data_IF_596345699446
#
_entry.id   IF_596345699446
#
_cell.length_a   1.000
_cell.length_b   1.000
_cell.length_c   1.000
_cell.angle_alpha   90.00
_cell.angle_beta   90.00
_cell.angle_gamma   90.00
#
_symmetry.space_group_name_H-M   'P 1'
#
loop_
_entity.id
_entity.type
_entity.pdbx_description
1 polymer ?
#
# COMPACT_ATOMS: atom_id res chain seq x y z
N UNK A 1 -14.19 -8.00 -11.78
CA UNK A 1 -15.55 -9.43 -11.77
C UNK A 1 -14.61 -10.61 -12.38
N UNK A 2 -13.99 -10.63 -13.06
CA UNK A 2 -13.13 -12.18 -13.58
C UNK A 2 -12.75 -12.83 -12.37
N UNK A 3 -12.07 -12.48 -11.41
CA UNK A 3 -11.51 -12.75 -10.58
C UNK A 3 -11.93 -14.16 -10.02
N UNK A 4 -13.73 -13.34 -9.11
CA UNK A 4 -14.62 -14.05 -8.67
C UNK A 4 -15.23 -15.08 -10.30
N UNK A 5 -15.30 -14.56 -11.46
CA UNK A 5 -15.53 -15.44 -12.42
C UNK A 5 -14.94 -17.02 -12.42
N UNK A 6 -13.55 -16.74 -12.68
CA UNK A 6 -12.71 -17.73 -12.27
C UNK A 6 -13.07 -18.72 -11.11
N UNK A 7 -13.06 -18.32 -9.87
CA UNK A 7 -13.12 -18.69 -8.44
C UNK A 7 -14.34 -19.62 -9.01
N UNK A 8 -15.65 -19.35 -9.60
CA UNK A 8 -16.56 -20.21 -9.62
C UNK A 8 -16.67 -20.89 -10.80
N UNK A 9 -15.88 -20.72 -12.06
CA UNK A 9 -15.45 -21.74 -13.27
C UNK A 9 -14.58 -23.03 -12.38
N UNK A 10 -13.81 -22.58 -11.56
CA UNK A 10 -13.14 -23.55 -10.98
C UNK A 10 -13.88 -24.24 -10.16
N UNK A 11 -14.95 -24.24 -9.50
CA UNK A 11 -15.44 -24.67 -8.30
C UNK A 11 -16.37 -25.47 -9.48
N UNK A 12 -17.51 -24.99 -10.41
CA UNK A 12 -18.11 -25.55 -11.24
C UNK A 12 -17.36 -26.60 -11.82
N UNK A 13 -16.11 -26.90 -12.20
CA UNK A 13 -15.10 -27.87 -12.74
C UNK A 13 -15.19 -28.74 -12.09
N UNK A 14 -14.84 -29.04 -10.46
CA UNK A 14 -14.48 -29.19 -9.45
C UNK A 14 -15.76 -30.75 -9.20
N UNK A 15 -17.05 -29.83 -9.44
CA UNK A 15 -18.57 -30.92 -9.19
C UNK A 15 -18.55 -31.20 -10.26
N UNK A 16 -18.29 -30.72 -11.59
CA UNK A 16 -18.61 -31.36 -12.80
C UNK A 16 -17.95 -32.91 -12.47
N UNK A 17 -16.33 -32.75 -12.41
CA UNK A 17 -15.02 -34.24 -12.72
C UNK A 17 -16.02 -34.87 -11.30
N UNK A 18 -16.44 -34.43 -10.18
CA UNK A 18 -17.02 -35.87 -9.63
C UNK A 18 -18.46 -36.21 -9.98
N UNK A 19 -19.21 -35.66 -10.56
CA UNK A 19 -20.31 -36.21 -11.22
C UNK A 19 -20.02 -37.17 -12.21
N UNK A 20 -19.33 -36.82 -12.89
CA UNK A 20 -18.54 -37.29 -14.41
C UNK A 20 -17.55 -38.55 -13.92
N UNK A 21 -17.36 -38.82 -12.55
CA UNK A 21 -16.54 -39.90 -12.43
C UNK A 21 -17.92 -40.83 -11.36
N UNK A 22 -18.50 -40.20 -11.13
CA UNK A 22 -19.86 -41.01 -9.78
C UNK A 22 -20.80 -41.00 -11.26
N UNK A 23 -20.93 -41.30 -12.02
CA UNK A 23 -22.08 -41.73 -13.36
C UNK A 23 -21.41 -42.97 -13.88
N UNK A 24 -21.71 -43.80 -13.84
CA UNK A 24 -21.04 -45.30 -14.25
C UNK A 24 -22.18 -44.71 -15.34
N UNK A 25 -21.50 -45.70 -17.09
CA UNK A 25 -21.95 -46.03 -17.76
C UNK A 25 -22.85 -46.11 -18.61
N UNK A 26 -24.15 -45.69 -17.65
CA UNK A 26 -25.54 -46.41 -17.77
C UNK A 26 -26.23 -45.10 -18.98
N UNK A 27 -25.89 -44.21 -19.33
CA UNK A 27 -26.77 -43.83 -20.42
C UNK A 27 -26.22 -43.41 -21.52
N UNK A 28 -26.22 -44.16 -22.78
CA UNK A 28 -25.37 -43.94 -24.18
C UNK A 28 -26.64 -42.60 -24.73
N UNK A 29 -25.76 -41.44 -24.57
CA UNK A 29 -26.14 -40.39 -25.22
C UNK A 29 -25.43 -38.94 -24.44
N UNK A 30 -25.37 -38.72 -23.33
CA UNK A 30 -24.92 -37.92 -22.38
C UNK A 30 -23.10 -37.85 -22.77
N UNK A 31 -22.54 -36.99 -23.15
CA UNK A 31 -21.10 -36.56 -23.27
C UNK A 31 -20.99 -36.25 -21.79
N UNK A 32 -19.62 -36.53 -21.61
CA UNK A 32 -18.41 -35.74 -20.50
C UNK A 32 -18.49 -34.21 -20.69
N UNK A 33 -18.92 -33.61 -19.54
CA UNK A 33 -19.04 -32.11 -19.68
C UNK A 33 -17.80 -31.16 -19.07
N UNK A 34 -17.34 -32.24 -18.88
CA UNK A 34 -15.51 -31.78 -18.16
C UNK A 34 -14.86 -30.86 -19.26
N UNK A 35 -14.80 -31.18 -20.29
CA UNK A 35 -13.96 -30.61 -21.31
C UNK A 35 -14.70 -29.00 -21.38
N UNK A 36 -15.73 -28.93 -21.60
CA UNK A 36 -16.07 -27.76 -22.10
C UNK A 36 -16.04 -26.61 -20.55
N UNK A 37 -16.05 -27.59 -19.58
CA UNK A 37 -15.67 -26.59 -17.91
C UNK A 37 -14.31 -26.21 -17.95
N UNK A 38 -13.44 -27.11 -18.55
CA UNK A 38 -11.83 -27.03 -18.91
C UNK A 38 -11.36 -25.75 -19.86
N UNK A 39 -12.67 -25.45 -20.62
CA UNK A 39 -12.30 -24.51 -21.73
C UNK A 39 -12.82 -22.90 -21.20
N UNK A 40 -13.77 -22.82 -20.25
CA UNK A 40 -14.23 -22.01 -19.26
C UNK A 40 -13.20 -21.26 -18.37
N UNK A 41 -12.89 -22.62 -17.85
CA UNK A 41 -11.48 -22.17 -17.12
C UNK A 41 -10.24 -21.32 -17.64
N UNK A 42 -10.14 -21.82 -18.95
CA UNK A 42 -9.00 -21.08 -19.78
C UNK A 42 -9.55 -19.34 -20.27
N UNK A 43 -10.83 -19.63 -20.58
CA UNK A 43 -11.27 -18.56 -21.26
C UNK A 43 -10.60 -17.51 -19.89
N UNK A 44 -11.51 -17.37 -18.38
CA UNK A 44 -11.29 -16.86 -17.47
C UNK A 44 -9.31 -16.79 -17.15
N UNK A 45 -8.91 -17.41 -17.24
CA UNK A 45 -7.32 -16.99 -17.07
C UNK A 45 -6.79 -16.41 -18.12
N UNK A 46 -7.16 -16.72 -19.28
CA UNK A 46 -6.95 -15.98 -20.61
C UNK A 46 -6.96 -14.40 -20.74
N UNK A 47 -8.46 -14.05 -20.23
CA UNK A 47 -9.07 -12.65 -20.01
C UNK A 47 -8.38 -12.30 -18.62
N UNK A 48 -7.38 -13.14 -17.67
CA UNK A 48 -6.81 -12.28 -16.29
C UNK A 48 -5.55 -11.84 -16.68
N UNK A 49 -4.97 -12.49 -17.68
CA UNK A 49 -3.26 -12.49 -17.81
C UNK A 49 -3.29 -11.61 -18.84
N UNK A 50 -4.35 -11.13 -19.66
CA UNK A 50 -4.95 -9.69 -20.95
C UNK A 50 -4.94 -8.72 -19.97
N UNK A 51 -5.78 -8.56 -18.97
CA UNK A 51 -5.87 -7.68 -17.78
C UNK A 51 -4.87 -7.38 -17.00
N UNK A 52 -3.89 -8.44 -16.66
CA UNK A 52 -2.69 -7.74 -15.92
C UNK A 52 -1.64 -7.05 -16.90
N UNK A 53 -1.29 -7.26 -17.84
CA UNK A 53 -0.83 -6.57 -18.59
C UNK A 53 -1.26 -4.97 -18.74
N UNK A 54 -2.35 -4.50 -18.19
CA UNK A 54 -2.77 -3.15 -17.91
C UNK A 54 -2.79 -2.37 -16.69
N UNK A 55 -2.84 -3.62 -15.64
CA UNK A 55 -2.39 -3.04 -14.29
C UNK A 55 -0.67 -2.61 -13.77
N UNK A 56 -0.55 -0.86 -13.80
CA UNK A 56 0.62 -1.07 -13.45
C UNK A 56 0.73 -0.36 -11.81
N UNK A 57 -0.66 -0.86 -11.49
CA UNK A 57 -0.54 -1.23 -9.74
C UNK A 57 1.03 -1.72 -9.18
N UNK A 58 1.85 -0.69 -8.57
CA UNK A 58 3.11 -2.06 -7.96
C UNK A 58 2.63 -2.06 -6.36
N UNK A 59 3.12 -3.70 -6.54
CA UNK A 59 2.41 -4.58 -4.87
C UNK A 59 4.08 -4.43 -4.21
N UNK A 60 4.57 -4.05 -2.87
CA UNK A 60 5.07 -4.36 -2.45
C UNK A 60 5.66 -6.24 -2.00
N UNK A 61 6.70 -5.93 -2.00
CA UNK A 61 7.14 -7.81 -1.67
C UNK A 61 6.35 -8.21 -0.43
N UNK A 62 6.50 -7.58 0.83
CA UNK A 62 6.39 -7.58 1.80
C UNK A 62 4.96 -8.20 1.51
N UNK A 63 3.99 -7.47 1.47
CA UNK A 63 2.31 -7.28 1.04
C UNK A 63 1.67 -9.11 0.51
N UNK A 64 3.30 -9.36 -0.68
CA UNK A 64 2.83 -10.72 -0.87
C UNK A 64 3.47 -11.89 0.01
N UNK A 65 4.42 -11.48 0.64
CA UNK A 65 4.84 -12.14 1.80
C UNK A 65 3.74 -12.57 2.84
N UNK A 66 2.75 -11.37 3.13
CA UNK A 66 1.90 -11.54 4.27
C UNK A 66 0.82 -12.34 3.51
N UNK A 67 0.19 -12.26 2.41
CA UNK A 67 -0.81 -13.23 1.63
C UNK A 67 -0.53 -14.55 1.33
N UNK A 68 0.93 -15.02 1.67
CA UNK A 68 1.08 -16.11 1.18
C UNK A 68 1.29 -17.00 2.79
N UNK A 69 1.58 -15.91 3.84
CA UNK A 69 1.46 -16.42 5.07
C UNK A 69 0.25 -16.40 5.90
N UNK A 70 -1.03 -16.06 4.84
CA UNK A 70 -2.18 -16.13 5.39
C UNK A 70 -2.59 -14.48 6.30
N UNK A 71 -1.62 -13.32 6.51
CA UNK A 71 -1.84 -12.67 7.05
C UNK A 71 -2.86 -11.29 6.62
N UNK A 72 -3.19 -10.87 7.01
CA UNK A 72 -4.23 -9.59 6.63
C UNK A 72 -3.34 -8.43 5.94
N UNK A 73 -3.30 -8.17 4.85
CA UNK A 73 -2.42 -7.46 4.50
C UNK A 73 -2.65 -5.80 4.17
N UNK A 74 -4.19 -5.64 5.05
CA UNK A 74 -4.04 -4.04 6.03
C UNK A 74 -3.28 -4.05 6.65
N UNK A 75 -2.98 -5.24 7.63
CA UNK A 75 -1.24 -4.63 8.99
C UNK A 75 -0.80 -3.80 8.73
N UNK A 76 -0.20 -4.20 6.93
CA UNK A 76 0.85 -3.58 6.84
C UNK A 76 1.11 -2.01 6.53
N UNK A 77 -0.84 -1.90 5.74
CA UNK A 77 -0.65 -0.37 5.55
C UNK A 77 -0.85 0.60 6.93
N UNK A 78 -1.75 0.22 8.02
CA UNK A 78 -2.03 0.55 9.05
C UNK A 78 -0.69 1.04 10.03
N UNK A 79 0.70 0.07 9.93
CA UNK A 79 2.11 -0.18 10.36
C UNK A 79 2.65 0.85 9.70
N UNK A 80 2.55 1.00 8.24
CA UNK A 80 3.30 1.97 7.66
C UNK A 80 2.78 3.67 7.63
N UNK A 81 1.42 3.51 7.88
CA UNK A 81 0.28 5.03 8.42
C UNK A 81 0.88 5.47 9.42
N UNK A 82 1.09 4.52 10.55
CA UNK A 82 1.16 4.64 12.18
C UNK A 82 2.97 5.51 12.12
N UNK A 83 3.90 4.31 11.60
CA UNK A 83 5.32 4.74 11.88
C UNK A 83 5.03 6.06 10.72
N UNK A 84 4.71 6.26 10.03
CA UNK A 84 5.08 7.78 9.20
C UNK A 84 4.93 8.88 10.19
N UNK A 85 3.62 8.88 10.78
CA UNK A 85 3.27 9.99 11.75
C UNK A 85 4.30 9.70 13.05
N UNK A 86 4.43 8.97 13.23
CA UNK A 86 5.47 8.90 14.29
C UNK A 86 7.18 9.35 14.48
N UNK A 87 7.67 8.85 13.11
CA UNK A 87 8.56 9.71 12.48
C UNK A 87 8.63 11.37 11.86
N UNK A 88 7.19 11.65 11.36
CA UNK A 88 6.98 12.97 11.10
C UNK A 88 6.98 13.76 12.66
N UNK A 89 6.30 13.35 13.37
CA UNK A 89 6.08 14.16 14.65
C UNK A 89 7.63 14.07 15.48
N UNK A 90 8.19 12.95 15.21
CA UNK A 90 9.35 12.59 16.03
C UNK A 90 10.49 14.04 15.24
N UNK A 91 10.26 13.95 13.63
CA UNK A 91 11.25 14.96 13.02
C UNK A 91 10.75 16.49 13.87
N UNK A 92 9.89 16.40 13.44
CA UNK A 92 9.28 18.05 13.77
C UNK A 92 9.56 18.30 15.04
N UNK A 93 9.65 17.17 15.82
CA UNK A 93 9.86 17.89 17.80
C UNK A 93 11.85 17.66 17.86
N UNK A 94 12.40 17.40 17.02
CA UNK A 94 13.67 17.57 16.65
C UNK A 94 13.91 19.03 15.97
N UNK A 95 13.29 19.54 14.90
CA UNK A 95 13.80 20.75 14.35
C UNK A 95 13.22 21.66 15.53
N UNK A 96 12.09 21.46 16.34
CA UNK A 96 12.29 22.95 17.20
C UNK A 96 12.77 22.66 18.35
N UNK A 97 13.67 21.20 19.01
CA UNK A 97 14.46 21.71 19.51
C UNK A 97 15.87 22.08 19.45
N UNK A 98 16.64 21.68 18.21
CA UNK A 98 17.29 22.55 17.44
C UNK A 98 16.85 24.02 17.69
N UNK A 99 16.05 24.68 16.93
CA UNK A 99 15.84 26.01 17.14
C UNK A 99 15.87 26.50 18.10
N UNK A 100 15.49 26.19 19.76
CA UNK A 100 15.26 26.58 20.65
C UNK A 100 16.52 26.24 21.14
N UNK A 101 17.31 25.26 20.71
CA UNK A 101 18.78 25.54 21.06
C UNK A 101 19.63 26.38 20.63
N UNK A 102 19.41 26.65 19.55
CA UNK A 102 20.11 28.02 18.90
C UNK A 102 19.82 29.19 19.10
N UNK A 103 18.44 29.12 19.49
CA UNK A 103 17.67 30.56 20.23
C UNK A 103 18.37 30.97 22.27
N UNK A 104 18.48 29.92 22.78
CA UNK A 104 18.78 29.63 24.01
C UNK A 104 20.80 30.00 24.09
N UNK A 105 21.60 29.26 22.84
CA UNK A 105 22.47 29.90 22.59
C UNK A 105 23.01 31.11 22.33
N UNK A 106 22.03 31.64 21.22
CA UNK A 106 22.28 33.01 20.78
C UNK A 106 22.40 33.83 22.04
N UNK A 107 20.84 33.92 22.45
CA UNK A 107 20.85 34.68 23.93
C UNK A 107 21.77 34.93 24.80
N UNK A 108 22.11 33.60 25.14
CA UNK A 108 23.84 33.38 25.87
C UNK A 108 24.99 33.72 25.49
N UNK A 109 25.09 33.81 24.30
CA UNK A 109 26.43 34.91 23.49
C UNK A 109 26.31 36.33 23.71
N UNK A 110 25.04 36.49 23.32
CA UNK A 110 24.83 38.16 23.57
C UNK A 110 24.68 38.56 24.74
N UNK A 111 24.32 38.14 26.21
CA UNK A 111 24.76 38.20 26.92
C UNK A 111 26.39 38.27 27.86
N UNK A 112 26.96 37.37 27.32
CA UNK A 112 28.06 37.24 27.59
C UNK A 112 29.12 38.32 26.60
N UNK A 113 28.73 37.72 25.44
CA UNK A 113 29.62 38.81 24.60
C UNK A 113 28.49 39.66 23.43
N UNK A 114 28.82 41.19 24.12
CA UNK A 114 27.61 41.81 23.38
C UNK A 114 28.36 42.03 21.96
N UNK A 115 29.51 42.10 21.98
CA UNK A 115 29.64 42.63 20.47
C UNK A 115 29.48 41.83 19.52
N UNK A 116 28.91 40.69 19.90
CA UNK A 116 28.69 40.03 18.51
C UNK A 116 27.21 39.63 18.17
N UNK A 117 26.16 40.16 19.10
CA UNK A 117 25.06 40.75 18.71
C UNK A 117 24.53 40.85 17.37
N UNK A 118 25.05 42.18 16.96
CA UNK A 118 24.77 42.80 15.08
C UNK A 118 25.27 41.42 14.21
N UNK A 119 26.11 40.38 14.43
CA UNK A 119 25.90 38.95 13.85
C UNK A 119 25.68 38.21 14.01
N UNK A 120 25.40 37.81 15.00
CA UNK A 120 24.69 36.61 15.93
C UNK A 120 22.76 37.00 15.03
N UNK A 121 22.49 38.13 15.00
CA UNK A 121 20.99 38.62 14.42
C UNK A 121 20.97 39.59 13.87
N UNK A 122 21.54 38.83 12.55
CA UNK A 122 21.61 39.50 11.15
C UNK A 122 20.05 40.29 10.77
N UNK A 123 20.02 41.46 10.39
CA UNK A 123 18.70 42.37 10.37
C UNK A 123 17.68 41.22 9.55
N UNK A 124 16.37 40.86 9.54
CA UNK A 124 15.52 40.05 9.09
C UNK A 124 15.59 40.06 7.80
N UNK A 125 16.19 38.76 7.02
CA UNK A 125 16.01 38.46 6.10
C UNK A 125 14.49 37.92 5.57
N UNK A 126 13.58 38.44 4.77
CA UNK A 126 12.57 38.53 4.51
C UNK A 126 11.59 36.98 4.74
N UNK A 127 11.03 36.51 5.93
CA UNK A 127 10.04 35.38 5.73
C UNK A 127 9.72 34.89 4.78
N UNK A 128 10.39 34.18 4.00
CA UNK A 128 9.19 33.36 3.26
C UNK A 128 7.73 32.94 3.95
N UNK A 129 6.83 33.84 4.09
CA UNK A 129 5.71 32.90 4.33
C UNK A 129 5.08 31.76 3.36
N UNK A 130 5.37 30.51 4.21
CA UNK A 130 4.77 29.00 3.76
C UNK A 130 3.79 29.07 4.33
N UNK A 131 2.96 29.49 2.94
CA UNK A 131 1.32 29.20 2.73
C UNK A 131 0.91 28.25 4.15
N UNK A 132 -0.15 29.14 4.86
CA UNK A 132 -1.09 28.04 5.64
C UNK A 132 -2.30 27.46 5.35
N UNK A 133 -2.33 27.58 3.69
CA UNK A 133 -3.54 26.91 2.93
C UNK A 133 -3.38 26.03 2.14
N UNK A 134 -3.74 24.87 3.57
CA UNK A 134 -3.76 23.57 3.29
C UNK A 134 -4.20 22.77 4.52
N UNK A 135 -4.98 23.29 4.75
CA UNK A 135 -5.82 22.40 6.43
C UNK A 135 -7.61 23.39 6.45
N UNK A 136 -8.58 23.26 5.17
CA UNK A 136 -9.26 22.90 4.89
C UNK A 136 -9.45 22.72 3.58
N UNK A 137 -9.66 21.17 3.37
CA UNK A 137 -10.49 20.90 2.40
C UNK A 137 -10.59 19.07 3.13
#
# INVERSE_FOLDING_TARGET
>A
MELMGLANALYNLGTTVVNDLSKDKDKPGVGKQVGVRVNDVINHLSTIDEMAQHCTTMIPMQLLMDIDNSRNPMQLTRDRLERAATENQFMNAKINAIDSYRKHLEEALSQNFPDLEPILRPEQAPQLDGHKDAASA
#
